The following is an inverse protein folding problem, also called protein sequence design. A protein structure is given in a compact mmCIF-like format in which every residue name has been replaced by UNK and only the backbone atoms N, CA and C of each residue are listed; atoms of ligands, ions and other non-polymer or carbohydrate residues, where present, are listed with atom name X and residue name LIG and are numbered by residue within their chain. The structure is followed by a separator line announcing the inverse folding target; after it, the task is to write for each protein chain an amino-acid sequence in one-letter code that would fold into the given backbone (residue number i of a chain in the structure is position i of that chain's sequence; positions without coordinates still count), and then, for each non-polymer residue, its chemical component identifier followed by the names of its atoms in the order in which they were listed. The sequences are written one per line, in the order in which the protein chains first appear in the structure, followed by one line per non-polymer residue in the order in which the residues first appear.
data_IF_684430154238
#
_entry.id   IF_684430154238
#
_cell.length_a   1.000
_cell.length_b   1.000
_cell.length_c   1.000
_cell.angle_alpha   90.00
_cell.angle_beta   90.00
_cell.angle_gamma   90.00
#
_symmetry.space_group_name_H-M   'P 1'
#
loop_
_entity.id
_entity.type
_entity.pdbx_description
1 polymer ?
#
# COMPACT_ATOMS: atom_id res chain seq x y z
N UNK A 1 -19.30 1.48 -12.83
CA UNK A 1 -18.36 0.47 -11.94
C UNK A 1 -17.23 1.06 -12.24
N UNK A 2 -16.88 1.20 -10.50
CA UNK A 2 -15.55 2.07 -10.15
C UNK A 2 -14.54 1.39 -10.60
N UNK A 3 -13.96 2.27 -11.62
CA UNK A 3 -12.71 1.67 -12.06
C UNK A 3 -11.62 1.45 -10.80
N UNK A 4 -11.54 2.12 -10.09
CA UNK A 4 -10.75 2.08 -8.66
C UNK A 4 -10.86 0.63 -8.40
N UNK A 5 -12.38 -0.32 -8.16
CA UNK A 5 -12.04 -1.10 -7.22
C UNK A 5 -11.79 -2.19 -7.87
N UNK A 6 -12.25 -2.41 -9.36
CA UNK A 6 -11.24 -3.55 -10.23
C UNK A 6 -9.83 -3.56 -10.37
N UNK A 7 -9.13 -2.19 -10.85
CA UNK A 7 -7.71 -1.93 -10.44
C UNK A 7 -7.55 -2.53 -9.03
N UNK A 8 -7.77 -2.25 -7.77
CA UNK A 8 -7.65 -2.55 -6.56
C UNK A 8 -7.47 -4.25 -6.76
N UNK A 9 -8.52 -5.07 -6.97
CA UNK A 9 -8.72 -6.43 -6.94
C UNK A 9 -7.55 -6.95 -7.44
N UNK A 10 -7.39 -6.50 -8.51
CA UNK A 10 -6.00 -6.63 -9.36
C UNK A 10 -5.00 -6.94 -8.91
N UNK A 11 -4.31 -5.94 -8.49
CA UNK A 11 -3.42 -5.54 -7.52
C UNK A 11 -2.85 -5.72 -6.63
N UNK A 12 -4.02 -6.41 -6.10
CA UNK A 12 -4.33 -6.78 -4.55
C UNK A 12 -3.87 -8.36 -4.49
N UNK A 13 -4.13 -9.04 -5.53
CA UNK A 13 -3.48 -10.53 -5.81
C UNK A 13 -1.96 -10.91 -6.09
N UNK A 14 -1.64 -11.04 -4.53
CA UNK A 14 -0.36 -11.19 -3.80
C UNK A 14 0.78 -12.24 -4.19
N UNK A 15 0.04 -12.86 -4.81
CA UNK A 15 0.78 -13.84 -5.54
C UNK A 15 1.29 -13.62 -6.89
N UNK A 16 1.08 -12.30 -7.34
CA UNK A 16 1.43 -12.38 -9.11
C UNK A 16 2.50 -10.70 -8.58
N UNK A 17 2.89 -10.49 -7.10
CA UNK A 17 3.97 -10.26 -6.74
C UNK A 17 5.48 -9.72 -7.69
N UNK A 18 5.45 -11.44 -7.62
CA UNK A 18 6.73 -11.81 -8.47
C UNK A 18 6.71 -11.43 -9.76
N UNK A 19 6.08 -10.79 -10.40
CA UNK A 19 5.81 -10.98 -11.92
C UNK A 19 5.22 -9.16 -12.76
N UNK A 20 5.02 -8.13 -11.50
CA UNK A 20 4.49 -7.18 -11.54
C UNK A 20 5.77 -6.36 -12.69
N UNK A 21 4.87 -5.32 -13.57
CA UNK A 21 5.50 -5.05 -15.05
C UNK A 21 5.89 -4.06 -13.58
N UNK A 22 6.87 -2.66 -13.99
CA UNK A 22 7.41 -1.52 -13.92
C UNK A 22 6.22 -0.42 -13.82
N UNK A 23 5.26 -0.30 -14.67
CA UNK A 23 3.93 0.54 -14.54
C UNK A 23 3.17 -0.12 -13.81
N UNK A 24 2.60 -1.46 -13.40
CA UNK A 24 1.72 -2.13 -12.27
C UNK A 24 2.32 -1.97 -10.73
N UNK A 25 4.06 -2.16 -10.52
CA UNK A 25 4.76 -1.66 -9.65
C UNK A 25 4.76 -0.10 -9.38
N UNK A 26 4.50 0.83 -10.12
CA UNK A 26 4.39 2.16 -9.91
C UNK A 26 2.63 2.29 -9.59
N UNK A 27 1.83 2.32 -10.07
CA UNK A 27 0.71 1.96 -10.15
C UNK A 27 0.45 1.28 -8.60
N UNK A 28 0.89 0.45 -7.97
CA UNK A 28 0.42 -0.27 -6.87
C UNK A 28 1.53 0.49 -5.53
N UNK A 29 2.48 0.82 -5.60
CA UNK A 29 3.13 2.17 -4.95
C UNK A 29 2.55 3.67 -4.86
N UNK A 30 1.76 3.63 -5.10
CA UNK A 30 0.91 5.03 -6.01
C UNK A 30 -0.51 4.78 -4.97
N UNK A 31 -1.31 3.89 -5.15
CA UNK A 31 -2.29 3.20 -4.50
C UNK A 31 -1.66 2.86 -3.22
N UNK A 32 -0.75 2.31 -2.56
CA UNK A 32 -0.37 2.43 -1.32
C UNK A 32 0.16 3.63 -0.53
N UNK A 33 0.88 4.50 -1.08
CA UNK A 33 0.91 5.82 -0.61
C UNK A 33 -0.56 6.88 -0.70
N UNK A 34 -1.37 6.29 -1.32
CA UNK A 34 -2.59 6.93 -0.83
C UNK A 34 -3.20 6.03 0.19
N UNK A 35 -3.28 5.34 0.31
CA UNK A 35 -3.73 4.42 1.84
C UNK A 35 -2.67 4.42 2.88
N UNK A 36 -1.59 5.51 2.73
CA UNK A 36 -0.50 5.26 3.81
C UNK A 36 -0.83 5.23 5.12
N UNK A 37 -0.25 4.40 6.44
CA UNK A 37 -1.07 4.44 7.83
C UNK A 37 -1.27 5.86 7.80
N UNK A 38 -0.28 6.71 7.84
CA UNK A 38 -0.54 8.19 8.28
C UNK A 38 -2.06 8.82 8.01
N UNK A 39 -2.13 8.57 6.88
CA UNK A 39 -3.41 9.26 6.59
C UNK A 39 -4.99 8.42 6.95
N UNK A 40 -4.48 7.15 7.33
CA UNK A 40 -5.89 6.70 8.17
C UNK A 40 -5.75 6.46 9.99
N UNK A 41 -4.37 7.13 9.86
CA UNK A 41 -4.44 6.65 11.62
C UNK A 41 -5.09 7.77 12.40
N UNK A 42 -5.52 7.07 13.09
CA UNK A 42 -6.68 7.61 14.20
C UNK A 42 -7.76 8.11 13.81
N UNK A 43 -8.30 7.73 12.15
CA UNK A 43 -9.34 7.76 12.06
C UNK A 43 -10.37 6.51 11.53
N UNK A 44 -9.44 5.49 10.58
CA UNK A 44 -10.42 4.37 10.77
C UNK A 44 -9.02 3.13 10.90
N UNK A 45 -7.57 3.44 11.35
CA UNK A 45 -6.90 2.57 12.33
C UNK A 45 -6.23 2.71 13.18
N UNK A 46 -5.95 2.15 14.12
CA UNK A 46 -5.69 2.86 15.31
C UNK A 46 -4.43 1.90 15.83
N UNK A 47 -3.61 2.38 16.49
CA UNK A 47 -2.27 1.71 17.03
C UNK A 47 -2.96 1.60 18.66
N UNK A 48 -3.31 -0.19 19.42
CA UNK A 48 -3.64 -0.23 20.41
C UNK A 48 -3.66 -2.41 20.46
N UNK A 49 -3.03 -2.44 21.20
CA UNK A 49 -2.28 -3.67 21.59
C UNK A 49 -3.32 -4.03 22.79
N UNK A 50 -4.31 -3.14 23.50
CA UNK A 50 -4.90 -4.07 24.45
C UNK A 50 -6.46 -4.73 23.68
N UNK A 51 -7.06 -3.89 22.79
CA UNK A 51 -7.96 -4.51 21.54
C UNK A 51 -8.00 -5.49 20.86
N UNK A 52 -6.16 -5.43 20.50
CA UNK A 52 -5.82 -6.59 19.54
C UNK A 52 -5.45 -8.06 20.26
N UNK A 53 -5.99 -7.75 21.86
CA UNK A 53 -5.76 -8.83 22.65
C UNK A 53 -4.11 -9.74 22.34
N UNK A 54 -4.88 -11.11 21.82
CA UNK A 54 -3.68 -12.09 20.82
C UNK A 54 -3.13 -12.17 19.90
N UNK A 55 -3.82 -11.14 19.00
CA UNK A 55 -3.40 -10.72 17.71
C UNK A 55 -2.53 -9.81 17.83
N UNK A 56 -2.15 -9.52 16.12
CA UNK A 56 -1.47 -8.84 15.50
C UNK A 56 -2.20 -7.59 15.37
N UNK A 57 -3.14 -7.99 14.76
CA UNK A 57 -4.37 -6.93 14.61
C UNK A 57 -5.98 -7.21 14.60
N UNK A 58 -6.99 -6.70 14.66
CA UNK A 58 -8.56 -6.39 14.64
C UNK A 58 -9.04 -5.76 14.05
N UNK A 59 -10.48 -6.25 13.53
CA UNK A 59 -11.42 -5.19 13.05
C UNK A 59 -12.70 -5.17 13.93
N UNK A 60 -12.97 -4.13 13.88
CA UNK A 60 -13.95 -3.56 14.90
C UNK A 60 -15.16 -2.77 13.64
N UNK A 61 -16.69 -2.97 14.20
CA UNK A 61 -17.56 -2.67 13.59
C UNK A 61 -17.36 -1.09 14.53
N UNK A 62 -17.80 0.31 13.59
CA UNK A 62 -18.09 1.15 13.97
C UNK A 62 -18.43 1.45 15.53
N UNK A 63 -20.09 0.81 15.14
CA UNK A 63 -20.72 0.89 16.71
C UNK A 63 -20.15 -0.23 17.52
N UNK A 64 -19.47 -0.75 17.68
CA UNK A 64 -18.96 -1.75 18.71
C UNK A 64 -18.00 -0.74 19.55
N UNK A 65 -17.05 0.51 19.15
CA UNK A 65 -16.47 0.79 19.05
C UNK A 65 -16.64 1.99 19.71
N UNK A 66 -17.72 3.11 19.64
CA UNK A 66 -18.07 4.28 19.88
C UNK A 66 -17.87 4.96 20.84
N UNK A 67 -17.96 3.73 21.83
CA UNK A 67 -17.95 4.14 23.29
C UNK A 67 -16.44 4.26 24.17
N UNK A 68 -15.25 3.69 22.95
CA UNK A 68 -14.27 3.26 23.26
C UNK A 68 -12.84 4.26 23.08
N UNK A 69 -13.54 4.37 21.57
CA UNK A 69 -12.26 5.32 20.43
C UNK A 69 -13.52 6.22 19.57
N UNK A 70 -12.95 7.22 19.53
CA UNK A 70 -13.02 8.26 18.76
C UNK A 70 -13.50 8.23 17.30
N UNK A 71 -14.15 7.64 16.63
CA UNK A 71 -13.56 7.25 15.00
C UNK A 71 -14.99 7.77 14.52
N UNK A 72 -13.49 8.62 13.34
CA UNK A 72 -14.29 9.13 11.83
C UNK A 72 -15.48 8.36 11.51
N UNK A 73 -16.31 9.22 10.91
CA UNK A 73 -17.62 7.99 10.40
C UNK A 73 -17.31 8.36 9.07
N UNK A 74 -16.64 9.16 8.81
CA UNK A 74 -16.07 9.31 7.53
C UNK A 74 -14.15 9.12 7.11
N UNK A 75 -13.36 8.84 6.00
CA UNK A 75 -12.69 9.32 5.85
C UNK A 75 -12.75 9.90 4.08
N UNK A 76 -11.29 10.70 3.60
CA UNK A 76 -11.17 11.18 2.78
C UNK A 76 -9.61 10.16 1.95
N UNK A 77 -10.17 9.38 1.25
CA UNK A 77 -9.22 8.80 0.27
C UNK A 77 -9.23 9.32 -1.33
N UNK A 78 -8.47 9.67 -1.64
CA UNK A 78 -7.99 10.19 -3.16
C UNK A 78 -9.10 11.22 -3.66
N UNK A 79 -9.40 12.22 -2.50
CA UNK A 79 -10.20 12.92 -2.96
C UNK A 79 -11.98 12.91 -2.97
N UNK A 80 -12.49 11.28 -2.63
CA UNK A 80 -13.67 10.96 -2.45
C UNK A 80 -13.51 10.74 -0.52
N UNK A 81 -14.94 10.79 -0.33
CA UNK A 81 -15.13 10.70 1.00
C UNK A 81 -15.88 9.51 0.56
N UNK A 82 -15.14 8.41 2.06
CA UNK A 82 -16.00 6.91 1.95
C UNK A 82 -16.26 6.92 3.48
N UNK A 83 -17.41 6.14 3.79
CA UNK A 83 -17.78 5.82 4.86
C UNK A 83 -17.19 5.18 5.73
N UNK A 84 -16.95 4.95 6.48
CA UNK A 84 -16.25 4.26 8.04
C UNK A 84 -16.93 3.21 8.01
N UNK A 85 -17.20 1.96 8.08
CA UNK A 85 -18.46 0.93 8.80
C UNK A 85 -17.17 0.10 9.60
N UNK A 86 -16.28 -0.41 9.38
CA UNK A 86 -14.96 -1.24 10.41
C UNK A 86 -13.77 0.23 10.44
N UNK A 87 -12.94 -0.49 11.52
CA UNK A 87 -11.46 -0.02 12.17
C UNK A 87 -10.85 -1.29 12.28
N UNK A 88 -9.76 -1.15 12.12
CA UNK A 88 -8.71 -1.47 12.72
C UNK A 88 -8.09 -1.43 13.86
N UNK A 89 -7.44 -2.09 14.60
CA UNK A 89 -6.87 -2.11 15.64
C UNK A 89 -5.31 -2.48 15.29
N UNK A 90 -4.49 -2.08 15.17
CA UNK A 90 -2.88 -2.97 15.11
C UNK A 90 -1.79 -2.83 15.75
N UNK A 91 -1.15 -3.41 16.43
CA UNK A 91 0.47 -3.69 17.08
C UNK A 91 1.33 -3.29 16.07
N UNK A 92 2.74 -2.58 16.34
CA UNK A 92 3.33 -2.53 15.57
C UNK A 92 4.31 -3.00 15.00
N UNK A 93 4.62 -4.61 15.20
CA UNK A 93 4.50 -5.89 14.31
C UNK A 93 3.84 -5.90 13.02
N UNK A 94 2.70 -6.04 13.45
CA UNK A 94 1.53 -5.93 12.39
C UNK A 94 1.57 -4.99 11.05
N UNK A 95 2.52 -3.84 11.82
CA UNK A 95 2.08 -2.56 10.75
C UNK A 95 3.71 -3.32 9.90
N UNK A 96 4.78 -3.08 10.18
CA UNK A 96 5.97 -3.32 9.99
C UNK A 96 5.76 -4.48 8.61
N UNK A 97 5.46 -5.36 9.45
CA UNK A 97 5.31 -6.61 8.41
C UNK A 97 4.38 -6.48 7.37
N UNK A 98 3.12 -6.10 7.35
CA UNK A 98 2.46 -6.06 6.17
C UNK A 98 2.30 -4.17 5.59
N UNK A 99 2.96 -3.22 6.08
CA UNK A 99 3.37 -1.92 5.54
C UNK A 99 4.58 -2.27 5.35
N UNK A 100 5.45 -1.95 6.11
CA UNK A 100 6.84 -0.69 6.10
C UNK A 100 8.02 -1.56 5.25
N UNK A 101 7.50 -3.09 5.27
CA UNK A 101 8.45 -3.83 5.28
C UNK A 101 8.40 -3.85 3.98
N UNK A 102 7.09 -4.60 3.49
CA UNK A 102 6.54 -4.44 1.93
C UNK A 102 6.92 -3.57 1.16
N UNK A 103 6.68 -1.82 1.78
CA UNK A 103 6.63 -0.78 0.84
C UNK A 103 8.15 -0.56 0.51
N UNK A 104 8.97 -0.79 1.26
CA UNK A 104 10.46 -0.47 1.53
C UNK A 104 10.72 -1.45 -0.01
N UNK A 105 10.86 -3.35 0.30
CA UNK A 105 11.19 -3.83 -0.67
C UNK A 105 10.11 -3.38 -2.16
N UNK A 106 9.27 -2.95 -2.22
CA UNK A 106 9.09 -2.82 -3.23
C UNK A 106 9.17 -1.50 -3.91
N UNK A 107 9.98 -0.56 -3.71
CA UNK A 107 10.51 0.73 -3.38
C UNK A 107 12.04 0.25 -4.27
N UNK A 108 12.95 -0.61 -3.17
CA UNK A 108 14.23 -0.96 -3.41
C UNK A 108 13.80 -1.22 -4.97
N UNK A 109 13.01 -2.53 -5.13
CA UNK A 109 12.93 -3.47 -6.08
C UNK A 109 12.83 -2.54 -7.62
N UNK A 110 11.73 -1.56 -7.61
CA UNK A 110 11.50 -0.63 -8.56
C UNK A 110 12.60 0.60 -9.05
N UNK A 111 13.32 0.78 -7.76
CA UNK A 111 14.76 1.42 -8.42
C UNK A 111 15.48 0.67 -8.78
N UNK A 112 15.71 -0.58 -8.53
CA UNK A 112 16.78 -1.76 -9.25
C UNK A 112 16.57 -2.21 -10.44
N UNK A 113 15.10 -2.04 -10.93
CA UNK A 113 14.59 -2.40 -12.17
C UNK A 113 14.92 -1.31 -12.92
N UNK A 114 14.89 0.07 -12.74
CA UNK A 114 15.14 1.39 -13.41
C UNK A 114 16.50 1.49 -13.64
N UNK A 115 17.38 1.10 -12.58
CA UNK A 115 18.80 1.16 -12.65
C UNK A 115 19.17 0.24 -14.09
N UNK A 116 18.77 -1.05 -13.72
CA UNK A 116 18.93 -1.86 -15.23
C UNK A 116 18.80 -1.92 -16.41
N UNK A 117 17.58 -0.76 -16.53
CA UNK A 117 16.90 -0.35 -17.94
C UNK A 117 18.05 0.91 -18.58
N UNK A 118 18.17 1.63 -17.21
CA UNK A 118 19.50 2.54 -17.89
C UNK A 118 20.71 2.21 -17.79
N UNK A 119 21.32 1.30 -17.90
CA UNK A 119 22.47 0.56 -17.87
C UNK A 119 22.54 -0.49 -19.00
N UNK A 120 21.23 -0.72 -19.75
CA UNK A 120 20.95 -1.73 -21.14
C UNK A 120 21.11 -0.50 -21.50
N UNK A 121 20.10 0.19 -21.77
CA UNK A 121 19.94 1.32 -22.50
C UNK A 121 21.44 2.52 -22.81
N UNK A 122 22.00 2.31 -22.41
CA UNK A 122 23.39 2.64 -22.70
C UNK A 122 24.28 1.83 -23.11
N UNK A 123 24.51 0.61 -22.91
CA UNK A 123 25.09 -0.22 -23.68
C UNK A 123 24.62 -0.21 -25.06
N UNK A 124 23.39 -0.27 -25.26
CA UNK A 124 22.28 -0.07 -26.25
C UNK A 124 22.94 1.06 -27.78
N UNK A 125 23.01 2.08 -26.74
CA UNK A 125 23.74 3.25 -27.99
C UNK A 125 25.40 3.31 -27.77
N UNK A 126 26.08 2.57 -26.73
CA UNK A 126 27.59 2.95 -26.83
C UNK A 126 27.86 1.54 -28.45
N UNK A 127 27.27 1.10 -28.06
CA UNK A 127 26.99 -0.17 -29.39
C UNK A 127 26.72 -0.02 -31.11
N UNK A 128 26.11 1.13 -30.43
CA UNK A 128 25.37 1.07 -31.99
C UNK A 128 26.32 2.48 -32.93
N UNK A 129 27.29 2.86 -31.61
CA UNK A 129 27.84 3.89 -32.43
C UNK A 129 29.14 3.53 -33.17
N UNK A 130 29.33 2.24 -34.09
CA UNK A 130 30.55 2.45 -34.97
C UNK A 130 29.79 3.23 -36.29
N UNK A 131 31.08 4.48 -35.88
CA UNK A 131 31.46 5.15 -37.10
C UNK A 131 31.80 4.49 -38.12
N UNK A 132 32.04 3.75 -39.36
CA UNK A 132 32.71 3.60 -40.76
C UNK A 132 32.65 4.41 -41.14
#
# INVERSE_FOLDING_TARGET
MDKDGEELKRLARFWTYRSLSESDTDLLILLCLALKPDILMNKCIFLDDEMCGYMDNEFYEIEAVKNSLLVAGSVMIRGRSRRVSKIMTFKMPWLKEHWMNPMKELIEEQERKRAQAASKRQQERDSGCTIL
#
